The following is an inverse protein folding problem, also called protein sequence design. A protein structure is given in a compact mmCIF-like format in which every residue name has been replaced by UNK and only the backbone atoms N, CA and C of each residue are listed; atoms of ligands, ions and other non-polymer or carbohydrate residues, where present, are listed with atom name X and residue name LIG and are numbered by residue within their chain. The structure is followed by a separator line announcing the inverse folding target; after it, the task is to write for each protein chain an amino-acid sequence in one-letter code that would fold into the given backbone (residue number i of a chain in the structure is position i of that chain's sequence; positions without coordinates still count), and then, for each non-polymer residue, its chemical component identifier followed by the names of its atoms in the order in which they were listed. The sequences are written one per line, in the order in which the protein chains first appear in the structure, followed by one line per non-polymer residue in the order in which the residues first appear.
data_IF_976485431644
#
_entry.id   IF_976485431644
#
_cell.length_a   1.000
_cell.length_b   1.000
_cell.length_c   1.000
_cell.angle_alpha   90.00
_cell.angle_beta   90.00
_cell.angle_gamma   90.00
#
_symmetry.space_group_name_H-M   'P 1'
#
loop_
_entity.id
_entity.type
_entity.pdbx_description
1 polymer ?
#
# COMPACT_ATOMS: atom_id res chain seq x y z
N UNK A 1 -6.70 1.26 -10.89
CA UNK A 1 -5.73 1.60 -11.77
C UNK A 1 -3.98 1.16 -11.05
N UNK A 2 -3.28 0.88 -11.50
CA UNK A 2 -1.88 0.36 -11.23
C UNK A 2 -0.64 1.24 -11.83
N UNK A 3 0.36 1.82 -10.71
CA UNK A 3 1.07 2.55 -10.96
C UNK A 3 2.10 1.54 -10.73
N UNK A 4 3.21 1.67 -11.58
CA UNK A 4 4.19 1.03 -11.38
C UNK A 4 5.32 1.84 -11.22
N UNK A 5 6.27 1.72 -9.89
CA UNK A 5 7.33 2.62 -9.51
C UNK A 5 8.78 1.85 -9.83
N UNK A 6 9.69 2.52 -10.49
CA UNK A 6 10.80 1.15 -10.98
C UNK A 6 11.95 2.85 -9.75
N UNK A 7 12.00 1.65 -8.88
CA UNK A 7 13.27 1.82 -7.48
C UNK A 7 13.81 0.91 -7.11
N UNK A 8 15.45 1.45 -7.19
CA UNK A 8 16.57 0.75 -6.80
C UNK A 8 16.31 0.17 -5.41
N UNK A 9 15.68 1.55 -4.81
CA UNK A 9 15.50 0.37 -3.16
C UNK A 9 14.65 -0.90 -3.38
N UNK A 10 14.79 -1.47 -2.09
CA UNK A 10 14.12 -2.82 -1.17
C UNK A 10 12.94 -2.18 -0.76
N UNK A 11 11.95 -1.96 -1.17
CA UNK A 11 10.95 -1.55 -0.54
C UNK A 11 10.55 -2.86 0.69
N UNK A 12 9.80 -1.93 1.68
CA UNK A 12 9.03 -3.42 2.68
C UNK A 12 7.46 -2.65 3.15
N UNK A 13 7.34 -3.49 3.90
CA UNK A 13 5.97 -3.47 4.38
C UNK A 13 5.95 -1.82 5.35
N UNK A 14 6.82 -1.57 5.75
CA UNK A 14 7.09 -0.19 6.15
C UNK A 14 6.77 0.89 5.95
N UNK A 15 6.78 0.93 4.83
CA UNK A 15 7.59 1.95 3.55
C UNK A 15 5.65 2.17 3.27
N UNK A 16 5.02 0.65 2.65
CA UNK A 16 3.61 0.99 2.27
C UNK A 16 2.70 1.06 3.05
N UNK A 17 3.24 1.22 4.66
CA UNK A 17 2.51 1.74 5.92
C UNK A 17 2.33 2.93 6.32
N UNK A 18 3.81 3.63 6.02
CA UNK A 18 3.70 5.09 5.96
C UNK A 18 3.06 6.07 4.37
N UNK A 19 3.04 5.27 3.41
CA UNK A 19 2.37 5.49 2.08
C UNK A 19 1.41 5.93 2.46
N UNK A 20 0.45 5.07 3.36
CA UNK A 20 -0.67 4.57 3.87
C UNK A 20 -1.45 5.66 4.51
N UNK A 21 -0.33 6.26 5.30
CA UNK A 21 -0.81 7.45 6.44
C UNK A 21 -0.40 8.57 5.60
N UNK A 22 -0.15 8.51 4.28
CA UNK A 22 -0.11 9.82 3.78
C UNK A 22 -0.82 9.93 2.30
N UNK A 23 -1.84 8.92 2.19
CA UNK A 23 -2.54 8.66 1.53
C UNK A 23 -3.57 9.93 1.80
N UNK A 24 -4.15 10.80 0.49
CA UNK A 24 -5.45 11.40 0.44
C UNK A 24 -6.73 10.91 0.42
N UNK A 25 -7.34 10.48 1.42
CA UNK A 25 -8.48 9.27 0.98
C UNK A 25 -10.02 10.15 0.87
N UNK A 26 -9.27 11.48 0.91
CA UNK A 26 -10.90 12.09 0.63
C UNK A 26 -12.10 11.54 0.08
N UNK A 27 -11.71 11.44 -1.32
CA UNK A 27 -11.94 11.22 -2.16
C UNK A 27 -12.23 9.83 -2.14
N UNK A 28 -11.98 8.73 -1.30
CA UNK A 28 -12.46 7.43 -1.42
C UNK A 28 -13.56 6.88 -1.06
N UNK A 29 -14.45 5.93 -1.46
CA UNK A 29 -15.42 5.25 -0.63
C UNK A 29 -14.81 4.40 0.34
N UNK A 30 -15.76 4.40 1.60
CA UNK A 30 -15.18 3.40 3.07
C UNK A 30 -15.43 2.20 2.54
N UNK A 31 -14.20 1.58 2.80
CA UNK A 31 -14.01 0.44 2.27
C UNK A 31 -12.29 -0.61 2.84
N UNK A 32 -12.33 -1.33 2.56
CA UNK A 32 -10.42 -2.27 2.73
C UNK A 32 -10.22 -1.91 1.74
N UNK A 33 -8.50 -1.67 1.88
CA UNK A 33 -7.63 -1.45 0.50
C UNK A 33 -6.77 -1.99 0.77
N UNK A 34 -5.69 -2.45 -0.23
CA UNK A 34 -4.73 -2.66 -0.10
C UNK A 34 -3.51 -2.20 -0.73
N UNK A 35 -2.55 -1.98 -0.18
CA UNK A 35 -1.30 -1.09 -1.37
C UNK A 35 -0.29 -2.43 -1.55
N UNK A 36 -0.10 -2.75 -3.08
CA UNK A 36 0.77 -3.81 -3.01
C UNK A 36 1.88 -3.44 -4.14
N UNK A 37 3.19 -3.94 -3.37
CA UNK A 37 4.34 -3.88 -4.21
C UNK A 37 5.23 -5.03 -4.54
N UNK A 38 5.14 -5.30 -5.95
CA UNK A 38 5.75 -6.56 -6.67
C UNK A 38 7.74 -6.08 -6.92
N UNK A 39 8.13 -6.86 -6.32
CA UNK A 39 9.43 -6.97 -6.80
C UNK A 39 9.41 -8.10 -8.06
N UNK A 40 10.13 -7.29 -9.57
CA UNK A 40 10.32 -8.02 -10.63
C UNK A 40 11.91 -8.38 -10.08
N UNK A 41 13.17 -8.26 -9.79
CA UNK A 41 14.51 -8.18 -9.93
C UNK A 41 14.06 -10.10 -9.80
N UNK A 42 13.75 -10.41 -8.70
CA UNK A 42 14.23 -11.61 -8.34
C UNK A 42 13.31 -12.92 -9.31
N UNK A 43 13.87 -14.11 -9.40
CA UNK A 43 12.92 -15.41 -10.10
C UNK A 43 12.04 -15.54 -9.80
N UNK A 44 11.46 -15.42 -7.92
CA UNK A 44 10.41 -15.94 -7.11
C UNK A 44 9.65 -14.55 -7.39
N UNK A 45 10.06 -13.60 -7.43
CA UNK A 45 9.06 -12.59 -7.69
C UNK A 45 8.62 -12.34 -6.33
N UNK A 46 9.14 -11.23 -5.33
CA UNK A 46 8.61 -11.04 -4.35
C UNK A 46 7.72 -10.25 -3.76
N UNK A 47 6.36 -10.23 -3.50
CA UNK A 47 5.33 -9.21 -3.51
C UNK A 47 4.96 -9.08 -1.65
N UNK A 48 5.17 -7.47 -1.20
CA UNK A 48 4.57 -7.42 0.20
C UNK A 48 3.17 -6.46 -0.42
N UNK A 49 2.12 -6.98 0.56
CA UNK A 49 0.57 -5.70 0.86
C UNK A 49 0.93 -5.47 2.04
N UNK A 50 0.09 -4.51 1.83
CA UNK A 50 0.05 -3.16 3.30
C UNK A 50 -1.73 -3.04 3.25
N UNK A 51 -2.13 -3.71 4.20
CA UNK A 51 -4.20 -3.79 4.04
C UNK A 51 -4.45 -2.70 5.15
N UNK A 52 -5.61 -1.83 4.94
CA UNK A 52 -6.01 -0.84 5.23
C UNK A 52 -7.18 -0.51 5.27
N UNK A 53 -7.82 0.23 5.90
CA UNK A 53 -9.30 0.23 6.12
C UNK A 53 -9.38 1.95 5.33
N UNK A 54 -10.26 2.79 5.04
CA UNK A 54 -10.70 4.09 4.75
C UNK A 54 -12.17 4.06 5.40
N UNK A 55 -12.63 5.10 5.93
CA UNK A 55 -13.42 5.37 6.53
C UNK A 55 -13.76 6.96 6.86
N UNK A 56 -14.53 8.02 6.76
CA UNK A 56 -14.89 9.01 6.69
C UNK A 56 -13.85 9.62 5.79
N UNK A 57 -13.31 9.37 4.67
CA UNK A 57 -12.26 9.79 3.77
C UNK A 57 -10.96 10.06 4.62
N UNK A 58 -10.44 8.98 5.37
CA UNK A 58 -9.35 8.56 6.03
C UNK A 58 -8.89 7.45 6.42
N UNK A 59 -7.43 6.98 6.28
CA UNK A 59 -7.24 5.99 6.76
C UNK A 59 -7.29 5.24 7.85
N UNK A 60 -7.84 4.48 8.18
CA UNK A 60 -8.12 4.04 9.55
C UNK A 60 -7.24 2.31 9.47
N UNK A 61 -6.47 2.27 10.39
CA UNK A 61 -5.59 1.00 10.69
C UNK A 61 -6.52 0.24 11.31
N UNK A 62 -6.91 -1.17 10.57
CA UNK A 62 -7.42 -2.72 11.67
C UNK A 62 -6.00 -3.28 11.36
N UNK A 63 -5.64 -3.18 12.54
CA UNK A 63 -4.53 -4.05 12.95
C UNK A 63 -5.11 -5.30 13.02
N UNK A 64 -4.77 -6.46 12.71
CA UNK A 64 -4.84 -7.78 12.64
C UNK A 64 -3.93 -8.71 13.77
#
# INVERSE_FOLDING_TARGET
MMISVEDDQSIQEKDLKAAAKKLDASVLPDGDYDFYYLDFKNKDHESISYHFNVKDGQVVKLDQ
#
